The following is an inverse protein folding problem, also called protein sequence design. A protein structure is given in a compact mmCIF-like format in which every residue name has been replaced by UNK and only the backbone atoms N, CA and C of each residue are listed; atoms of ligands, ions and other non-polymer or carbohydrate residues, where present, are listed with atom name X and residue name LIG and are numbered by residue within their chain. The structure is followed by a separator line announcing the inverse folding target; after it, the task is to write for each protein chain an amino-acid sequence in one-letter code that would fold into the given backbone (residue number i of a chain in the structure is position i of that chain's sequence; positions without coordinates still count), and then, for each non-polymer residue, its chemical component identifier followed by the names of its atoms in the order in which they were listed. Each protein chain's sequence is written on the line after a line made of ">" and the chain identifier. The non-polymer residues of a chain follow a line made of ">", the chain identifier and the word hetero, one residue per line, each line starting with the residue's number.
data_IF_601960334938
#
_entry.id   IF_601960334938
#
_cell.length_a   1.000
_cell.length_b   1.000
_cell.length_c   1.000
_cell.angle_alpha   90.00
_cell.angle_beta   90.00
_cell.angle_gamma   90.00
#
_symmetry.space_group_name_H-M   'P 1'
#
loop_
_entity.id
_entity.type
_entity.pdbx_description
1 polymer ?
#
# COMPACT_ATOMS: atom_id res chain seq x y z
N UNK A 1 -12.13 -4.30 21.17
CA UNK A 1 -10.62 -4.38 20.54
C UNK A 1 -9.96 -5.60 20.68
N UNK A 2 -9.00 -5.68 19.56
CA UNK A 2 -7.85 -7.15 18.97
C UNK A 2 -6.78 -6.77 20.20
N UNK A 3 -6.16 -8.20 20.40
CA UNK A 3 -4.66 -7.76 20.84
C UNK A 3 -3.86 -7.38 19.61
N UNK A 4 -2.27 -7.17 19.59
CA UNK A 4 -1.37 -6.85 18.99
C UNK A 4 -0.98 -7.98 17.96
N UNK A 5 -1.08 -9.23 18.20
CA UNK A 5 -0.94 -10.26 17.76
C UNK A 5 -2.51 -10.90 17.08
N UNK A 6 -3.35 -10.56 17.69
CA UNK A 6 -4.43 -10.75 16.98
C UNK A 6 -5.00 -9.51 15.80
N UNK A 7 -4.24 -8.26 15.72
CA UNK A 7 -4.55 -7.22 15.00
C UNK A 7 -3.30 -8.13 13.57
N UNK A 8 -2.22 -8.57 13.56
CA UNK A 8 -1.52 -8.91 13.00
C UNK A 8 -2.21 -10.16 11.73
N UNK A 9 -3.01 -11.10 12.91
CA UNK A 9 -3.34 -12.61 12.10
C UNK A 9 -4.80 -12.03 11.40
N UNK A 10 -5.27 -10.69 12.10
CA UNK A 10 -6.58 -10.48 10.71
C UNK A 10 -6.03 -9.83 9.87
N UNK A 11 -4.82 -9.05 9.90
CA UNK A 11 -4.41 -8.41 9.28
C UNK A 11 -3.48 -9.40 8.18
N UNK A 12 -3.20 -10.32 8.31
CA UNK A 12 -2.54 -11.60 7.51
C UNK A 12 -3.58 -12.55 6.69
N UNK A 13 -4.87 -12.72 7.38
CA UNK A 13 -5.85 -13.33 6.70
C UNK A 13 -6.51 -12.71 5.76
N UNK A 14 -6.45 -10.91 5.63
CA UNK A 14 -7.04 -10.54 4.65
C UNK A 14 -5.86 -10.39 3.42
N UNK A 15 -4.39 -9.96 3.78
CA UNK A 15 -3.49 -10.48 2.55
C UNK A 15 -3.40 -11.57 1.82
N UNK A 16 -3.92 -12.57 2.71
CA UNK A 16 -4.13 -14.08 2.01
C UNK A 16 -5.11 -13.90 0.84
N UNK A 17 -6.48 -13.34 1.77
CA UNK A 17 -7.16 -13.71 0.92
C UNK A 17 -7.92 -12.74 -0.19
N UNK A 18 -7.23 -11.59 -0.51
CA UNK A 18 -7.14 -11.16 -1.49
C UNK A 18 -5.96 -10.67 -2.36
N UNK A 19 -4.34 -11.18 -1.64
CA UNK A 19 -3.87 -12.25 -2.91
C UNK A 19 -4.24 -13.12 -3.99
N UNK A 20 -4.84 -14.02 -3.05
CA UNK A 20 -5.58 -15.44 -3.83
C UNK A 20 -6.77 -14.58 -4.76
N UNK A 21 -7.39 -13.64 -4.74
CA UNK A 21 -8.32 -13.30 -5.84
C UNK A 21 -7.53 -12.14 -6.56
N UNK A 22 -6.62 -11.58 -6.28
CA UNK A 22 -6.17 -10.93 -7.54
C UNK A 22 -4.95 -12.27 -8.20
N UNK A 23 -4.85 -12.95 -7.85
CA UNK A 23 -4.26 -14.21 -8.62
C UNK A 23 -4.61 -14.77 -9.49
N UNK A 24 -6.11 -14.87 -9.19
CA UNK A 24 -7.37 -15.22 -9.75
C UNK A 24 -7.85 -14.69 -10.78
N UNK A 25 -7.83 -13.66 -10.89
CA UNK A 25 -7.90 -12.53 -11.90
C UNK A 25 -6.80 -12.06 -12.42
N UNK A 26 -5.92 -12.66 -12.24
CA UNK A 26 -4.59 -11.98 -13.20
C UNK A 26 -4.71 -11.49 -14.61
N UNK A 27 -5.75 -12.86 -15.44
CA UNK A 27 -5.46 -12.61 -16.98
C UNK A 27 -6.23 -11.53 -17.25
N UNK A 28 -7.74 -11.40 -16.21
CA UNK A 28 -8.84 -10.75 -16.77
C UNK A 28 -7.93 -9.10 -16.87
N UNK A 29 -7.07 -8.93 -15.54
CA UNK A 29 -6.58 -7.39 -15.17
C UNK A 29 -5.83 -7.21 -16.31
N UNK A 30 -4.58 -8.36 -16.58
CA UNK A 30 -3.87 -7.93 -18.07
C UNK A 30 -4.89 -7.51 -18.80
N UNK A 31 -5.46 -8.48 -19.59
CA UNK A 31 -6.46 -8.05 -20.92
C UNK A 31 -6.95 -6.66 -20.31
N UNK A 32 -7.43 -6.54 -19.68
CA UNK A 32 -8.23 -5.21 -18.68
C UNK A 32 -7.58 -4.14 -19.53
N UNK A 33 -6.26 -3.80 -18.89
CA UNK A 33 -4.79 -2.75 -18.75
C UNK A 33 -4.54 -2.49 -20.46
N UNK A 34 -4.33 -3.75 -20.90
CA UNK A 34 -4.83 -3.63 -22.76
C UNK A 34 -5.26 -3.16 -23.31
N UNK A 35 -6.95 -2.91 -22.84
CA UNK A 35 -8.18 -2.52 -23.59
C UNK A 35 -7.79 -1.25 -24.54
N UNK A 36 -7.48 -0.41 -23.52
CA UNK A 36 -7.00 1.60 -24.16
C UNK A 36 -6.27 1.32 -24.90
N UNK A 37 -5.40 0.52 -26.05
CA UNK A 37 -4.41 0.38 -27.05
C UNK A 37 -5.74 0.53 -28.08
N UNK A 38 -6.63 -0.59 -28.28
CA UNK A 38 -7.34 -1.05 -28.81
C UNK A 38 -7.80 0.47 -29.64
N UNK A 39 -8.68 1.27 -28.33
CA UNK A 39 -9.02 2.52 -28.68
C UNK A 39 -7.94 4.10 -28.72
N UNK A 40 -6.73 3.87 -28.78
CA UNK A 40 -5.48 5.09 -28.31
C UNK A 40 -6.00 6.40 -29.22
N UNK A 41 -6.28 6.10 -30.40
CA UNK A 41 -6.83 7.17 -31.36
C UNK A 41 -7.84 8.16 -31.11
N UNK A 42 -8.40 7.78 -30.13
CA UNK A 42 -9.79 8.15 -29.70
C UNK A 42 -9.73 8.77 -28.47
N UNK A 43 -8.50 8.62 -27.88
CA UNK A 43 -8.63 9.19 -26.44
C UNK A 43 -7.14 10.10 -26.38
N UNK A 44 -6.01 9.55 -27.00
CA UNK A 44 -4.92 9.96 -26.46
C UNK A 44 -4.52 11.52 -27.17
N UNK A 45 -5.33 12.23 -27.86
CA UNK A 45 -4.84 13.66 -28.03
C UNK A 45 -5.61 14.52 -27.08
N UNK A 46 -6.92 13.63 -26.50
CA UNK A 46 -8.00 14.31 -24.94
C UNK A 46 -6.69 13.91 -23.68
N UNK A 47 -5.73 13.26 -24.08
CA UNK A 47 -4.83 13.20 -22.62
C UNK A 47 -3.85 13.89 -22.52
N UNK A 48 -4.42 14.95 -21.93
CA UNK A 48 -3.38 16.05 -21.19
C UNK A 48 -2.83 16.28 -19.78
N UNK A 49 -3.49 15.42 -19.43
CA UNK A 49 -2.38 14.97 -17.68
C UNK A 49 -0.88 15.11 -17.30
N UNK A 50 -1.12 15.43 -16.10
CA UNK A 50 0.23 15.47 -15.24
C UNK A 50 0.32 13.64 -14.46
N UNK A 51 -0.66 12.90 -15.04
CA UNK A 51 -1.18 11.96 -14.09
C UNK A 51 -0.50 10.57 -15.65
N UNK A 52 -0.15 9.79 -15.08
CA UNK A 52 -0.06 8.31 -16.29
C UNK A 52 -1.33 7.73 -16.52
N UNK A 53 -1.70 7.87 -17.48
CA UNK A 53 -3.04 7.63 -18.02
C UNK A 53 -3.02 5.82 -18.09
N UNK A 54 -1.80 5.02 -17.98
CA UNK A 54 -2.23 3.99 -17.17
C UNK A 54 -2.33 3.39 -15.86
N UNK A 55 -1.52 4.37 -14.78
CA UNK A 55 -2.48 4.32 -13.30
C UNK A 55 -3.78 4.59 -13.42
N UNK A 56 -4.41 5.28 -14.70
CA UNK A 56 -5.72 5.91 -14.05
C UNK A 56 -6.64 4.58 -14.69
N UNK A 57 -6.10 4.04 -15.95
CA UNK A 57 -6.65 2.54 -16.32
C UNK A 57 -6.50 1.35 -15.53
N UNK A 58 -5.50 1.50 -14.50
CA UNK A 58 -5.28 0.14 -13.93
C UNK A 58 -6.11 0.40 -13.16
N UNK A 59 -6.46 1.59 -11.93
CA UNK A 59 -7.56 1.87 -11.25
C UNK A 59 -8.65 1.64 -11.59
N UNK A 60 -9.57 1.81 -12.68
CA UNK A 60 -10.54 1.03 -13.08
C UNK A 60 -11.09 -0.30 -13.47
N UNK A 61 -9.69 -0.99 -14.29
CA UNK A 61 -9.64 -2.22 -14.26
C UNK A 61 -9.61 -3.15 -12.87
N UNK A 62 -8.94 -2.77 -11.98
CA UNK A 62 -8.88 -3.30 -11.01
C UNK A 62 -9.90 -2.92 -10.20
N UNK A 63 -10.73 -1.97 -10.15
CA UNK A 63 -11.86 -1.42 -9.04
C UNK A 63 -13.23 -2.18 -10.07
N UNK A 64 -13.01 -2.33 -11.13
CA UNK A 64 -14.57 -3.25 -11.87
C UNK A 64 -14.34 -4.62 -11.38
N UNK A 65 -13.08 -5.14 -11.29
CA UNK A 65 -12.90 -6.38 -11.18
C UNK A 65 -12.86 -7.15 -9.76
N UNK A 66 -12.47 -5.77 -8.89
CA UNK A 66 -12.91 -6.07 -6.96
C UNK A 66 -14.29 -5.81 -6.85
N UNK A 67 -14.75 -5.07 -7.90
CA UNK A 67 -16.32 -4.64 -7.23
C UNK A 67 -17.12 -5.86 -6.80
N UNK A 68 -17.36 -7.34 -6.96
CA UNK A 68 -18.29 -8.42 -6.80
C UNK A 68 -18.21 -8.20 -5.38
N UNK A 69 -19.31 -8.20 -5.06
CA UNK A 69 -19.76 -8.62 -3.61
C UNK A 69 -18.64 -9.90 -2.92
N UNK A 70 -18.21 -10.36 -3.52
CA UNK A 70 -17.18 -11.65 -3.30
C UNK A 70 -15.94 -11.19 -2.25
N UNK A 71 -15.84 -9.84 -2.35
CA UNK A 71 -15.02 -9.16 -2.18
C UNK A 71 -14.93 -8.36 -0.56
N UNK A 72 -16.08 -7.83 -0.51
CA UNK A 72 -17.00 -7.56 1.15
C UNK A 72 -18.22 -6.40 0.12
N UNK A 73 -19.14 -6.12 1.37
CA UNK A 73 -19.98 -5.00 1.17
C UNK A 73 -19.21 -3.40 0.48
N UNK A 74 -19.32 -3.19 -0.40
CA UNK A 74 -19.08 -1.71 -0.55
C UNK A 74 -19.25 -1.05 -0.29
N UNK A 75 -18.54 0.09 0.59
CA UNK A 75 -18.18 1.41 1.34
C UNK A 75 -18.69 2.76 0.81
N UNK A 76 -19.45 3.42 0.99
CA UNK A 76 -19.37 4.76 0.05
C UNK A 76 -19.15 6.29 1.21
N UNK A 77 -18.24 5.82 2.14
CA UNK A 77 -17.68 7.10 2.58
C UNK A 77 -16.40 7.81 1.97
N UNK A 78 -17.01 8.78 1.98
CA UNK A 78 -15.73 10.15 1.49
C UNK A 78 -14.98 10.39 1.52
N UNK A 79 -14.52 9.43 2.96
CA UNK A 79 -12.89 9.39 3.04
C UNK A 79 -12.52 8.02 3.22
N UNK A 80 -11.70 7.78 2.31
CA UNK A 80 -11.05 6.06 1.81
C UNK A 80 -9.97 5.93 0.77
N UNK A 81 -9.75 4.82 0.68
CA UNK A 81 -8.66 4.08 -0.27
C UNK A 81 -9.60 3.97 -1.71
N UNK A 82 -8.87 4.20 -2.75
CA UNK A 82 -9.70 3.76 -4.63
C UNK A 82 -10.71 2.44 -3.98
N UNK A 83 -10.54 1.69 -3.41
CA UNK A 83 -11.30 0.44 -2.77
C UNK A 83 -11.73 0.34 -1.09
N UNK A 84 -13.14 0.41 -1.15
CA UNK A 84 -13.60 0.30 0.33
C UNK A 84 -14.79 -0.41 0.96
N UNK A 85 -14.25 -1.67 1.26
CA UNK A 85 -15.08 -2.53 1.70
C UNK A 85 -15.81 -2.80 3.60
N UNK A 86 -16.33 -3.37 3.43
CA UNK A 86 -17.12 -4.07 4.88
C UNK A 86 -17.14 -5.20 5.18
N UNK A 87 -16.48 -6.05 5.98
CA UNK A 87 -16.42 -7.19 5.99
C UNK A 87 -17.61 -7.32 7.92
N UNK A 88 -17.68 -8.57 7.92
CA UNK A 88 -18.22 -9.00 9.50
C UNK A 88 -17.51 -8.11 10.30
N UNK A 89 -15.65 -8.65 10.26
CA UNK A 89 -14.61 -8.37 11.55
C UNK A 89 -13.86 -7.48 11.52
N UNK A 90 -13.89 -6.70 10.14
CA UNK A 90 -12.95 -5.51 9.54
C UNK A 90 -13.57 -4.38 8.27
N UNK A 91 -12.76 -3.59 8.21
CA UNK A 91 -13.25 -2.48 7.45
C UNK A 91 -11.88 -2.92 6.56
N UNK A 92 -11.89 -2.91 4.81
CA UNK A 92 -10.87 -3.21 4.57
C UNK A 92 -10.62 -2.05 3.50
N UNK A 93 -9.55 -1.39 3.68
CA UNK A 93 -8.92 -0.28 2.45
C UNK A 93 -7.97 -0.43 1.37
N UNK A 94 -7.69 -0.43 -0.26
CA UNK A 94 -7.16 -1.66 -0.71
C UNK A 94 -6.50 0.05 -1.99
N UNK A 95 -5.64 0.30 -1.86
CA UNK A 95 -5.19 1.34 -2.68
C UNK A 95 -4.23 0.92 -3.84
N UNK A 96 -4.24 1.19 -4.72
CA UNK A 96 -3.25 1.20 -5.97
C UNK A 96 -2.02 2.00 -6.26
N UNK A 97 -1.30 1.47 -6.88
CA UNK A 97 -0.16 2.09 -7.14
C UNK A 97 0.94 1.63 -8.14
N UNK A 98 1.31 2.50 -9.24
CA UNK A 98 1.73 2.09 -10.33
C UNK A 98 3.02 2.60 -10.34
N UNK A 99 4.30 1.93 -10.26
CA UNK A 99 5.75 2.00 -10.66
C UNK A 99 6.14 1.83 -11.95
N UNK A 100 7.13 2.33 -12.68
CA UNK A 100 8.18 2.26 -13.71
C UNK A 100 9.18 1.68 -13.12
N UNK A 101 10.16 1.11 -13.78
CA UNK A 101 11.46 0.35 -13.34
C UNK A 101 12.53 1.59 -13.02
N UNK A 102 12.01 3.17 -13.85
CA UNK A 102 12.79 4.00 -13.65
C UNK A 102 13.25 4.35 -12.11
N UNK A 103 11.66 4.27 -11.77
CA UNK A 103 11.53 4.56 -10.43
C UNK A 103 11.27 3.20 -9.09
N UNK A 104 11.86 2.31 -9.17
CA UNK A 104 11.77 1.16 -8.57
C UNK A 104 12.40 0.92 -7.11
N UNK A 105 12.94 2.08 -6.64
CA UNK A 105 12.93 2.76 -5.01
C UNK A 105 11.60 3.11 -4.75
N UNK A 106 10.23 3.03 -5.47
CA UNK A 106 9.36 3.33 -4.69
C UNK A 106 8.77 2.13 -5.02
N UNK A 107 8.99 1.31 -5.53
CA UNK A 107 8.19 -0.06 -5.82
C UNK A 107 8.94 -0.92 -4.82
N UNK A 108 10.27 -0.81 -3.97
CA UNK A 108 11.19 -1.85 -3.36
C UNK A 108 11.29 -1.17 -1.81
N UNK A 109 11.50 -0.08 -1.64
CA UNK A 109 11.71 0.89 -0.37
C UNK A 109 10.54 1.36 0.10
N UNK A 110 9.60 1.77 -0.34
CA UNK A 110 8.13 2.44 0.43
C UNK A 110 7.96 3.41 -1.38
N UNK A 111 6.72 3.71 -1.26
CA UNK A 111 5.85 4.81 -1.92
C UNK A 111 5.24 5.79 -0.88
N UNK A 112 4.98 6.91 -1.83
CA UNK A 112 4.16 8.25 -1.29
C UNK A 112 2.42 7.14 -0.95
N UNK A 113 2.04 7.42 0.46
CA UNK A 113 0.81 7.30 1.29
C UNK A 113 -0.25 8.49 1.48
N UNK A 114 -1.39 8.78 0.88
CA UNK A 114 -2.13 10.10 1.27
C UNK A 114 -2.81 9.25 2.89
N UNK A 115 -3.32 10.76 3.01
CA UNK A 115 -3.58 10.74 4.23
C UNK A 115 -5.05 9.99 4.77
N UNK A 116 -5.77 9.60 3.34
CA UNK A 116 -7.28 9.08 3.44
C UNK A 116 -6.91 7.55 3.16
N UNK A 117 -5.41 6.63 3.17
CA UNK A 117 -5.02 5.57 2.49
C UNK A 117 -4.70 4.51 3.77
N UNK A 118 -4.31 5.27 5.37
CA UNK A 118 -3.73 4.28 6.44
C UNK A 118 -4.55 4.78 7.37
N UNK A 119 -4.39 4.32 8.69
CA UNK A 119 -4.82 4.55 9.92
C UNK A 119 -3.55 4.82 11.43
N UNK A 120 -1.99 4.74 10.55
CA UNK A 120 -0.83 4.62 11.70
C UNK A 120 -0.56 6.08 11.77
N UNK A 121 -0.18 6.31 12.30
CA UNK A 121 0.20 7.57 13.53
C UNK A 121 1.28 7.69 14.44
N UNK A 122 2.68 8.35 13.69
CA UNK A 122 3.92 8.16 14.59
C UNK A 122 5.06 9.27 13.95
N UNK A 123 5.84 9.98 14.79
CA UNK A 123 6.66 10.26 13.99
C UNK A 123 7.43 9.82 13.17
N UNK A 124 7.58 10.92 11.82
CA UNK A 124 8.69 10.63 10.75
C UNK A 124 10.07 11.07 11.12
N UNK A 125 10.81 10.04 11.23
CA UNK A 125 12.35 10.14 10.97
C UNK A 125 12.91 10.75 9.71
N UNK A 126 13.91 11.65 9.98
CA UNK A 126 15.10 11.59 9.05
C UNK A 126 15.99 10.36 8.86
N UNK A 127 16.28 9.65 7.94
CA UNK A 127 17.11 9.00 7.50
C UNK A 127 18.19 8.99 6.80
N UNK A 128 18.71 10.45 6.70
CA UNK A 128 20.13 11.04 5.96
C UNK A 128 21.02 11.00 7.43
N UNK A 129 21.38 10.11 8.35
CA UNK A 129 22.20 9.11 9.10
C UNK A 129 22.34 8.23 9.45
N UNK A 130 23.25 7.43 9.78
CA UNK A 130 23.22 6.23 10.30
C UNK A 130 22.06 5.94 11.02
N UNK A 131 21.91 6.74 12.03
CA UNK A 131 21.00 6.50 13.50
C UNK A 131 19.80 7.48 12.28
N UNK A 132 18.51 7.21 12.52
CA UNK A 132 17.51 7.70 12.53
C UNK A 132 17.30 9.09 13.67
N UNK A 133 16.96 10.16 13.07
CA UNK A 133 16.79 11.83 13.84
C UNK A 133 15.14 12.21 13.63
N UNK A 134 14.87 13.17 14.45
CA UNK A 134 14.03 13.55 14.06
C UNK A 134 14.03 14.85 13.33
N UNK A 135 13.21 15.34 13.08
CA UNK A 135 13.23 16.74 11.90
C UNK A 135 13.07 18.09 13.46
N UNK A 136 13.76 18.87 13.02
CA UNK A 136 12.83 20.18 13.23
C UNK A 136 12.47 21.29 12.43
N UNK A 137 10.99 21.68 12.98
CA UNK A 137 10.44 20.77 13.23
C UNK A 137 9.82 19.68 13.36
N UNK A 138 9.35 18.66 14.97
CA UNK A 138 8.99 17.32 14.32
C UNK A 138 7.94 17.16 13.55
N UNK A 139 8.34 15.84 12.71
CA UNK A 139 7.32 15.59 11.63
C UNK A 139 6.18 14.20 12.14
N UNK A 140 5.26 14.48 12.00
CA UNK A 140 3.72 13.80 11.71
C UNK A 140 3.09 13.62 10.48
N UNK A 141 2.94 11.75 10.25
CA UNK A 141 2.03 11.63 9.44
C UNK A 141 0.36 11.71 10.15
N UNK A 142 -0.56 12.41 9.12
CA UNK A 142 -1.91 13.08 9.90
C UNK A 142 -2.95 12.15 8.98
N UNK A 143 -3.18 10.31 9.38
CA UNK A 143 -3.64 9.73 9.00
C UNK A 143 -5.13 10.35 9.30
N UNK A 144 -6.20 10.24 7.78
CA UNK A 144 -7.76 10.36 8.51
C UNK A 144 -8.60 9.20 8.73
N UNK A 145 -7.68 7.83 8.08
CA UNK A 145 -8.68 7.00 8.85
C UNK A 145 -8.50 6.30 10.50
N UNK A 146 -9.82 6.18 10.73
CA UNK A 146 -9.38 5.62 12.35
C UNK A 146 -8.61 3.89 12.63
N UNK A 147 -8.16 3.83 13.45
CA UNK A 147 -7.34 2.60 13.95
C UNK A 147 -8.72 1.28 13.88
N UNK A 148 -9.79 1.78 14.45
CA UNK A 148 -11.17 0.91 14.33
C UNK A 148 -11.98 1.88 14.20
N UNK A 149 -12.95 1.65 12.98
CA UNK A 149 -14.50 2.10 12.67
C UNK A 149 -15.42 1.79 14.04
N UNK A 150 -16.39 2.86 14.52
CA UNK A 150 -17.14 2.59 15.46
C UNK A 150 -16.67 2.08 16.95
N UNK A 151 -15.27 2.57 16.66
CA UNK A 151 -14.40 2.19 17.91
C UNK A 151 -15.25 2.74 19.20
N UNK A 152 -15.38 2.08 20.34
CA UNK A 152 -16.20 1.92 21.70
C UNK A 152 -17.44 1.82 21.21
N UNK A 153 -18.07 1.82 20.41
CA UNK A 153 -19.37 1.76 20.01
C UNK A 153 -20.23 0.09 19.61
N UNK A 154 -21.32 -0.06 19.05
CA UNK A 154 -21.69 -1.48 18.55
C UNK A 154 -21.34 -1.60 16.77
N UNK A 155 -21.00 -2.90 16.33
CA UNK A 155 -20.25 -3.22 15.06
C UNK A 155 -19.50 -2.29 15.31
N UNK A 156 -18.06 -2.47 16.38
CA UNK A 156 -16.86 -2.14 16.17
C UNK A 156 -15.78 -2.64 15.25
N UNK A 157 -15.19 -2.26 14.15
CA UNK A 157 -14.39 -3.53 13.25
C UNK A 157 -13.00 -2.67 13.32
N UNK A 158 -12.37 -3.40 12.79
CA UNK A 158 -10.68 -2.55 13.00
C UNK A 158 -10.90 -2.43 11.01
N UNK A 159 -9.96 -1.22 11.13
CA UNK A 159 -9.62 -0.43 9.77
C UNK A 159 -7.79 -1.25 9.19
N UNK A 160 -8.04 -2.00 7.91
CA UNK A 160 -7.42 -2.39 7.34
C UNK A 160 -6.64 -1.57 5.92
N UNK A 161 -5.58 -1.61 5.88
CA UNK A 161 -5.01 -1.08 4.45
C UNK A 161 -4.01 -1.73 4.08
N UNK A 162 -4.79 -1.85 2.70
CA UNK A 162 -3.41 -2.62 1.80
C UNK A 162 -3.04 -1.76 0.65
N UNK A 163 -2.22 -2.19 0.50
CA UNK A 163 -1.43 -1.54 -1.54
C UNK A 163 -1.42 -2.43 -2.61
N UNK A 164 -1.86 -2.39 -3.41
CA UNK A 164 -1.85 -3.54 -4.91
C UNK A 164 -0.51 -2.18 -5.40
N UNK A 165 0.68 -2.47 -5.34
CA UNK A 165 1.62 -2.09 -6.78
C UNK A 165 2.24 -2.84 -7.63
N UNK A 166 1.70 -2.33 -8.74
CA UNK A 166 2.22 -2.94 -10.08
C UNK A 166 3.47 -1.98 -10.70
N UNK A 167 4.45 -3.03 -10.86
CA UNK A 167 5.60 -2.61 -11.34
C UNK A 167 5.60 -2.72 -13.30
N UNK A 168 5.81 -1.26 -13.73
CA UNK A 168 5.85 -1.76 -15.03
C UNK A 168 7.12 -1.61 -16.01
N UNK A 169 7.30 -1.46 -16.98
CA UNK A 169 8.25 -0.83 -18.38
C UNK A 169 7.73 0.00 -19.34
N UNK A 170 8.52 0.28 -19.91
CA UNK A 170 7.73 1.01 -21.46
C UNK A 170 6.67 1.99 -20.92
N UNK A 171 7.15 3.26 -20.30
CA UNK A 171 5.84 3.45 -19.26
C UNK A 171 4.43 3.34 -19.46
N UNK A 172 4.47 2.15 -18.76
CA UNK A 172 3.09 1.66 -18.35
C UNK A 172 2.70 0.69 -19.45
N UNK A 173 3.19 0.38 -20.43
CA UNK A 173 2.86 -0.99 -21.54
C UNK A 173 3.19 -2.21 -21.43
N UNK A 174 4.41 -2.40 -20.21
CA UNK A 174 4.90 -3.96 -20.29
C UNK A 174 4.37 -4.37 -18.20
N UNK A 175 3.40 -5.05 -18.14
CA UNK A 175 3.60 -5.56 -16.42
C UNK A 175 4.78 -6.68 -16.17
N UNK A 176 5.46 -6.16 -15.08
CA UNK A 176 6.62 -7.21 -14.88
C UNK A 176 5.98 -8.07 -13.59
N UNK A 177 5.73 -7.57 -13.06
CA UNK A 177 4.86 -8.29 -11.67
C UNK A 177 3.96 -7.11 -10.97
N UNK A 178 3.17 -7.82 -9.87
CA UNK A 178 2.22 -7.07 -8.99
C UNK A 178 2.41 -7.56 -7.64
N UNK A 179 2.75 -6.79 -6.78
CA UNK A 179 2.27 -7.18 -5.13
C UNK A 179 0.82 -6.63 -4.55
N UNK A 180 0.81 -7.48 -3.55
CA UNK A 180 -0.21 -6.57 -2.49
C UNK A 180 0.70 -7.02 -1.06
N UNK A 181 0.86 -5.42 -0.78
CA UNK A 181 1.50 -5.23 0.41
C UNK A 181 0.26 -5.04 1.77
N UNK A 182 0.60 -5.29 2.73
CA UNK A 182 -0.34 -5.37 4.29
C UNK A 182 0.42 -4.20 4.89
N UNK A 183 -0.07 -3.01 5.27
CA UNK A 183 0.74 -1.73 6.37
C UNK A 183 -0.26 -2.34 7.68
N UNK A 184 0.68 -1.99 8.27
CA UNK A 184 0.73 -2.09 10.18
C UNK A 184 -0.61 -1.16 10.20
N UNK A 185 -1.64 -1.36 11.17
CA UNK A 185 -2.50 -0.78 11.59
C UNK A 185 -2.26 0.02 12.56
N UNK A 186 -2.90 1.27 12.79
CA UNK A 186 -2.54 2.27 13.82
C UNK A 186 -2.62 1.84 15.14
N UNK A 187 -2.97 0.65 15.65
CA UNK A 187 -2.65 0.09 17.00
C UNK A 187 -1.57 -0.85 17.01
N UNK A 188 -0.74 -1.15 15.93
CA UNK A 188 0.77 -1.51 16.14
C UNK A 188 1.44 -0.72 16.35
N UNK A 189 1.38 0.83 16.89
CA UNK A 189 2.38 1.95 16.46
C UNK A 189 3.42 1.66 17.37
N UNK A 190 3.14 1.10 18.90
CA UNK A 190 3.79 1.14 20.05
C UNK A 190 4.85 -0.09 19.85
N UNK A 191 4.74 -0.56 18.84
CA UNK A 191 5.46 -2.21 18.57
C UNK A 191 6.19 -1.45 16.98
N UNK A 192 6.13 -0.93 16.10
CA UNK A 192 6.72 -0.90 14.91
C UNK A 192 7.20 0.40 15.01
N UNK A 193 6.42 1.14 15.94
CA UNK A 193 7.12 2.71 15.80
C UNK A 193 7.26 3.90 15.16
N UNK A 194 8.36 4.18 14.60
CA UNK A 194 8.57 5.30 13.44
C UNK A 194 8.48 4.28 11.81
N UNK A 195 9.47 3.04 12.33
CA UNK A 195 9.62 2.09 11.32
C UNK A 195 8.95 2.41 9.88
N UNK A 196 7.49 2.11 9.97
CA UNK A 196 6.43 2.07 8.78
C UNK A 196 6.24 3.46 7.95
N UNK A 197 7.17 4.53 8.55
CA UNK A 197 6.97 5.67 8.01
C UNK A 197 8.18 6.57 7.78
N UNK A 198 8.50 7.10 6.56
CA UNK A 198 9.29 7.62 6.02
C UNK A 198 9.18 8.71 5.45
N UNK A 199 9.58 10.19 5.35
CA UNK A 199 9.07 11.35 5.17
C UNK A 199 9.28 11.11 3.36
N UNK A 200 7.72 11.83 2.78
CA UNK A 200 7.62 12.65 1.68
C UNK A 200 8.78 13.62 1.37
N UNK A 201 8.06 14.03 0.07
CA UNK A 201 9.08 14.92 -0.91
C UNK A 201 8.58 16.42 -0.35
N UNK A 202 7.58 16.59 0.64
CA UNK A 202 7.08 17.94 0.89
C UNK A 202 6.06 17.84 2.09
N UNK A 203 6.94 18.58 3.08
CA UNK A 203 6.31 18.92 4.21
C UNK A 203 4.95 19.71 4.05
N UNK A 204 4.14 19.70 4.89
CA UNK A 204 3.14 20.51 5.20
C UNK A 204 4.04 22.17 5.71
N UNK A 205 3.54 23.47 5.40
CA UNK A 205 3.88 24.33 5.00
C UNK A 205 3.33 24.60 6.89
N UNK A 206 2.43 24.45 7.06
CA UNK A 206 1.70 24.77 8.77
C UNK A 206 2.74 24.25 9.45
N UNK A 207 3.22 25.11 10.72
CA UNK A 207 3.59 24.57 11.45
C UNK A 207 3.00 24.92 12.83
N UNK A 208 2.36 23.87 13.92
CA UNK A 208 1.40 23.72 14.97
C UNK A 208 2.54 23.84 15.98
N UNK A 209 1.82 24.15 17.01
CA UNK A 209 2.49 23.95 18.73
C UNK A 209 1.48 23.26 19.43
N UNK A 210 2.31 22.22 20.42
CA UNK A 210 1.01 21.24 20.84
C UNK A 210 0.98 21.69 22.16
N UNK A 211 0.27 21.36 23.30
CA UNK A 211 0.05 22.29 24.77
C UNK A 211 1.21 22.00 25.42
N UNK A 212 2.49 21.26 25.24
CA UNK A 212 3.55 21.59 25.72
C UNK A 212 4.38 22.69 25.67
N UNK A 213 3.92 23.54 24.10
CA UNK A 213 5.23 24.29 23.87
C UNK A 213 5.88 24.14 22.61
N UNK A 214 5.51 22.56 22.28
CA UNK A 214 6.44 22.28 21.42
C UNK A 214 6.10 21.91 20.02
N UNK A 215 6.44 22.57 18.58
CA UNK A 215 6.37 23.08 17.88
C UNK A 215 6.58 21.27 16.81
N UNK A 216 5.57 21.30 16.30
CA UNK A 216 5.57 19.86 14.92
C UNK A 216 4.72 20.43 14.09
N UNK A 217 4.85 19.62 12.88
CA UNK A 217 4.18 20.11 11.48
C UNK A 217 3.86 18.30 10.83
N UNK A 218 2.67 18.50 10.21
CA UNK A 218 2.48 17.55 9.08
C UNK A 218 2.81 17.29 8.02
N UNK A 219 3.22 16.16 7.53
CA UNK A 219 3.99 16.05 6.19
C UNK A 219 3.66 14.76 5.67
N UNK A 220 3.50 15.04 3.61
CA UNK A 220 3.72 13.47 2.95
C UNK A 220 4.62 12.46 3.58
N UNK A 221 3.34 10.95 3.71
CA UNK A 221 4.16 10.06 4.57
C UNK A 221 4.51 9.23 3.22
N UNK A 222 5.75 8.11 3.01
CA UNK A 222 5.88 7.22 3.09
C UNK A 222 5.82 5.88 3.33
N UNK A 223 5.04 4.92 3.19
CA UNK A 223 5.21 3.54 3.57
C UNK A 223 6.23 2.76 3.41
N UNK A 224 7.05 2.99 4.64
CA UNK A 224 8.69 2.41 4.46
C UNK A 224 8.69 0.68 4.82
N UNK A 225 8.28 0.32 3.06
CA UNK A 225 7.31 -1.33 3.09
C UNK A 225 8.93 -2.34 3.55
N UNK A 226 10.10 -2.17 3.15
CA UNK A 226 11.56 -2.48 3.19
C UNK A 226 11.64 -2.68 4.75
N UNK A 227 11.41 -1.72 6.22
CA UNK A 227 11.43 -2.29 7.27
C UNK A 227 10.33 -2.56 8.18
N UNK A 228 9.41 -2.85 7.64
CA UNK A 228 8.54 -3.94 8.74
C UNK A 228 8.12 -4.56 7.30
N UNK A 229 8.73 -5.31 6.16
CA UNK A 229 8.30 -6.49 5.99
C UNK A 229 7.50 -7.88 6.30
N UNK A 230 7.56 -7.69 7.38
CA UNK A 230 7.41 -9.37 7.99
C UNK A 230 5.88 -8.86 9.26
N UNK A 231 5.00 -10.07 9.69
CA UNK A 231 4.54 -9.74 10.54
C UNK A 231 5.49 -10.08 11.78
N UNK A 232 5.65 -9.58 12.13
CA UNK A 232 6.81 -9.69 13.49
C UNK A 232 6.22 -10.05 15.17
N UNK A 233 4.99 -10.18 14.88
CA UNK A 233 3.98 -10.80 16.12
C UNK A 233 3.53 -12.06 15.91
N UNK A 234 3.90 -12.39 14.24
CA UNK A 234 3.30 -13.89 14.37
C UNK A 234 4.59 -14.81 14.32
N UNK A 235 4.40 -16.08 14.78
CA UNK A 235 5.21 -17.46 14.96
C UNK A 235 5.88 -17.32 13.20
N UNK A 236 7.20 -17.70 12.70
CA UNK A 236 8.17 -17.97 11.50
C UNK A 236 7.78 -16.22 10.73
N UNK A 237 7.26 -15.27 11.76
CA UNK A 237 7.35 -14.25 10.76
C UNK A 237 7.01 -13.53 9.72
N UNK A 238 5.84 -14.55 8.94
CA UNK A 238 5.56 -14.02 7.49
C UNK A 238 5.66 -13.10 7.00
N UNK A 239 5.29 -13.08 5.76
CA UNK A 239 5.60 -11.87 4.84
C UNK A 239 4.47 -10.88 5.01
N UNK A 240 4.54 -9.38 5.33
CA UNK A 240 3.19 -8.95 4.93
C UNK A 240 2.92 -8.35 3.52
N UNK A 241 4.13 -8.88 2.57
CA UNK A 241 3.80 -8.66 1.20
C UNK A 241 3.24 -10.28 0.50
N UNK A 242 2.88 -10.14 -0.62
CA UNK A 242 2.60 -11.51 -1.47
C UNK A 242 2.94 -10.65 -2.96
N UNK A 243 3.71 -11.51 -4.18
CA UNK A 243 3.46 -11.50 -5.32
C UNK A 243 2.99 -12.01 -5.88
N UNK A 244 2.54 -11.15 -7.30
CA UNK A 244 2.22 -12.04 -8.31
C UNK A 244 3.11 -11.98 -9.63
N UNK A 245 3.76 -12.53 -10.26
CA UNK A 245 4.50 -12.79 -11.03
C UNK A 245 4.22 -12.66 -12.65
N UNK A 246 4.49 -11.99 -13.42
CA UNK A 246 3.44 -11.89 -14.35
C UNK A 246 4.58 -12.48 -15.51
N UNK A 247 5.59 -11.29 -15.98
CA UNK A 247 6.84 -12.04 -17.05
C UNK A 247 8.28 -12.17 -15.57
N UNK A 248 8.46 -13.41 -15.91
CA UNK A 248 9.25 -13.73 -14.97
C UNK A 248 10.67 -13.66 -15.20
N UNK A 249 10.90 -13.71 -16.82
CA UNK A 249 12.11 -13.49 -17.04
C UNK A 249 12.51 -12.40 -17.14
N UNK A 250 11.21 -10.94 -17.59
CA UNK A 250 12.12 -9.57 -17.11
C UNK A 250 11.94 -9.57 -15.54
N UNK A 251 11.19 -10.11 -15.01
CA UNK A 251 11.61 -10.08 -12.81
C UNK A 251 12.86 -10.42 -12.75
N UNK A 252 13.51 -11.66 -13.02
CA UNK A 252 14.69 -12.07 -13.04
C UNK A 252 16.01 -11.05 -13.27
N UNK A 253 15.96 -10.63 -14.92
CA UNK A 253 16.64 -9.33 -15.32
C UNK A 253 16.69 -8.26 -14.58
N UNK A 254 15.25 -7.57 -13.92
CA UNK A 254 15.77 -6.84 -12.76
C UNK A 254 16.19 -7.13 -11.51
N UNK A 255 15.98 -8.59 -10.64
CA UNK A 255 16.50 -9.29 -9.68
C UNK A 255 18.38 -9.39 -9.66
N UNK A 256 18.33 -9.98 -10.68
CA UNK A 256 19.89 -9.65 -10.82
C UNK A 256 20.80 -8.69 -10.69
N UNK A 257 19.87 -7.50 -11.19
CA UNK A 257 20.85 -6.41 -11.29
C UNK A 257 21.22 -5.92 -9.91
N UNK A 258 20.33 -6.42 -8.78
CA UNK A 258 20.18 -6.48 -7.15
C UNK A 258 19.25 -5.00 -7.11
N UNK A 259 18.12 -5.06 -7.59
CA UNK A 259 17.25 -4.17 -8.00
C UNK A 259 16.39 -4.75 -6.85
N UNK A 260 15.72 -5.66 -7.16
CA UNK A 260 14.80 -6.73 -6.69
C UNK A 260 15.13 -7.39 -4.81
N UNK A 261 16.06 -7.42 -5.29
CA UNK A 261 16.90 -8.40 -4.23
C UNK A 261 16.17 -9.34 -2.94
N UNK A 262 16.07 -10.22 -2.36
CA UNK A 262 15.97 -11.16 -1.42
C UNK A 262 14.57 -10.91 -0.81
N UNK A 263 13.71 -9.97 -1.50
CA UNK A 263 12.30 -9.30 -0.59
C UNK A 263 11.62 -10.21 -0.48
N UNK A 264 10.96 -11.09 -1.26
CA UNK A 264 10.12 -11.85 -1.08
C UNK A 264 9.67 -12.92 -1.33
N UNK A 265 11.05 -13.79 -1.67
CA UNK A 265 11.33 -15.57 -2.37
C UNK A 265 10.70 -16.69 -0.86
N UNK A 266 10.46 -16.25 0.21
CA UNK A 266 10.10 -17.70 0.96
C UNK A 266 8.70 -18.15 0.76
N UNK A 267 7.91 -17.39 -0.36
CA UNK A 267 6.83 -18.14 -0.51
C UNK A 267 6.18 -19.19 -1.97
N UNK A 268 7.47 -19.58 -2.61
CA UNK A 268 7.14 -20.35 -4.11
C UNK A 268 7.01 -21.52 -3.10
N UNK A 269 7.54 -22.07 -2.26
CA UNK A 269 7.94 -22.88 -1.96
C UNK A 269 7.09 -24.38 -1.28
N UNK A 270 5.70 -23.80 -1.22
CA UNK A 270 5.27 -24.65 0.02
C UNK A 270 3.44 -25.05 -1.08
N UNK A 271 3.42 -24.44 -2.48
CA UNK A 271 2.45 -24.96 -3.06
C UNK A 271 2.53 -25.51 -4.50
N UNK A 272 3.32 -26.43 -4.62
CA UNK A 272 2.95 -27.56 -5.75
C UNK A 272 3.33 -28.80 -5.03
#
# INVERSE_FOLDING_TARGET
>A
MLTDVQTEEIEKKYLDKYFFLLKALKDDILEGLDTKENIRSDWETFWGSNISSFSTGAERIIYSLLHGQIVGKINSSPVGSDLFFELKDAYIHIDIKTVVVENIGDYRNGFVIGENQHSYKSEIMSRKSKTPKSFSPKRFSNPSLPTYYNKTKTNEKICLSYFINILTENKGKDVICMYLASMPNGQLTTHYKFRPLSAGKNPDSKVLTNASGEKFQYGEARYCISEVNKFELLEGEPSRIRIIYIDEDKYEKHKSKKILKDSFDELYKTWI
#
